data_IF_072042359693
#
_entry.id   IF_072042359693
#
_cell.length_a   1.000
_cell.length_b   1.000
_cell.length_c   1.000
_cell.angle_alpha   90.00
_cell.angle_beta   90.00
_cell.angle_gamma   90.00
#
_symmetry.space_group_name_H-M   'P 1'
#
loop_
_entity.id
_entity.type
_entity.pdbx_description
1 polymer ?
#
# COMPACT_ATOMS: atom_id res chain seq x y z
N UNK A 1 14.08 -43.64 0.65
CA UNK A 1 14.35 -42.40 1.16
C UNK A 1 15.10 -41.65 0.59
N UNK A 2 16.07 -42.02 -0.31
CA UNK A 2 16.67 -41.20 -1.27
C UNK A 2 16.02 -40.97 -2.21
N UNK A 3 15.02 -41.51 -2.66
CA UNK A 3 14.15 -40.94 -4.13
C UNK A 3 13.20 -39.76 -3.57
N UNK A 4 13.02 -40.09 -2.34
CA UNK A 4 12.16 -38.62 -1.41
C UNK A 4 12.52 -36.98 -1.71
N UNK A 5 13.74 -37.55 -1.01
CA UNK A 5 14.62 -36.27 -1.06
C UNK A 5 14.77 -35.67 -2.41
N UNK A 6 15.32 -36.59 -3.40
CA UNK A 6 15.24 -36.06 -4.90
C UNK A 6 14.32 -35.39 -5.40
N UNK A 7 12.82 -36.12 -5.27
CA UNK A 7 11.59 -35.57 -5.88
C UNK A 7 11.47 -34.03 -5.02
N UNK A 8 11.58 -33.82 -3.89
CA UNK A 8 11.41 -32.36 -2.85
C UNK A 8 12.69 -31.81 -3.50
N UNK A 9 13.71 -32.05 -3.81
CA UNK A 9 14.38 -31.17 -4.11
C UNK A 9 14.35 -30.40 -5.81
N UNK A 10 13.73 -31.43 -6.78
CA UNK A 10 12.94 -30.94 -8.13
C UNK A 10 12.05 -30.29 -7.77
N UNK A 11 11.03 -30.24 -6.55
CA UNK A 11 9.80 -29.57 -6.37
C UNK A 11 10.07 -28.18 -5.83
N UNK A 12 11.42 -28.26 -5.16
CA UNK A 12 12.07 -26.49 -4.74
C UNK A 12 12.62 -26.01 -5.96
N UNK A 13 13.20 -26.88 -6.71
CA UNK A 13 13.72 -26.17 -7.75
C UNK A 13 13.21 -25.66 -8.77
N UNK A 14 12.21 -26.06 -8.94
CA UNK A 14 11.03 -26.17 -9.55
C UNK A 14 10.18 -24.75 -9.60
N UNK A 15 10.05 -24.64 -8.12
CA UNK A 15 9.21 -23.62 -7.32
C UNK A 15 10.04 -22.37 -7.85
N UNK A 16 11.05 -22.45 -7.37
CA UNK A 16 11.93 -21.50 -7.23
C UNK A 16 12.36 -20.78 -8.62
N UNK A 17 12.18 -21.95 -9.80
CA UNK A 17 12.35 -21.10 -11.28
C UNK A 17 10.95 -20.62 -11.61
N UNK A 18 9.62 -21.23 -11.24
CA UNK A 18 8.59 -20.25 -11.57
C UNK A 18 8.99 -19.56 -10.92
N UNK A 19 9.32 -18.91 -9.70
CA UNK A 19 8.90 -17.60 -8.95
C UNK A 19 10.37 -16.33 -9.81
N UNK A 20 11.42 -17.22 -9.84
CA UNK A 20 12.29 -16.75 -10.79
C UNK A 20 12.06 -16.16 -12.05
N UNK A 21 11.37 -17.36 -12.60
CA UNK A 21 11.26 -16.27 -14.21
C UNK A 21 9.87 -15.61 -14.46
N UNK A 22 9.18 -15.87 -13.22
CA UNK A 22 7.61 -14.70 -13.22
C UNK A 22 8.45 -13.33 -12.90
N UNK A 23 9.78 -13.08 -11.53
CA UNK A 23 9.75 -12.10 -11.64
C UNK A 23 10.59 -11.34 -12.90
N UNK A 24 11.53 -12.34 -12.99
CA UNK A 24 11.92 -11.74 -15.01
C UNK A 24 10.87 -11.13 -15.77
N UNK A 25 10.06 -11.84 -16.02
CA UNK A 25 8.62 -11.61 -16.80
C UNK A 25 7.83 -10.07 -16.41
N UNK A 26 7.74 -10.46 -14.97
CA UNK A 26 6.64 -8.75 -14.77
C UNK A 26 7.70 -7.93 -14.66
N UNK A 27 9.03 -7.77 -14.24
CA UNK A 27 9.60 -6.88 -13.98
C UNK A 27 9.87 -5.84 -15.55
N UNK A 28 9.55 -6.37 -16.52
CA UNK A 28 10.08 -5.87 -18.06
C UNK A 28 7.93 -5.23 -18.47
N UNK A 29 6.94 -5.51 -17.35
CA UNK A 29 5.88 -5.11 -18.23
C UNK A 29 5.94 -3.41 -17.86
N UNK A 30 5.50 -2.71 -19.03
CA UNK A 30 5.62 -1.19 -18.83
C UNK A 30 4.54 -1.07 -18.46
N UNK A 31 5.29 0.59 -17.44
CA UNK A 31 4.21 1.33 -16.02
C UNK A 31 3.94 2.54 -16.64
N UNK A 32 2.82 3.06 -15.88
CA UNK A 32 2.67 4.72 -16.27
C UNK A 32 3.80 5.29 -15.46
N UNK A 33 4.69 5.02 -14.71
CA UNK A 33 5.64 5.45 -14.02
C UNK A 33 5.01 6.64 -13.17
N UNK A 34 6.36 7.99 -13.17
CA UNK A 34 5.25 8.61 -12.38
C UNK A 34 4.81 10.21 -13.76
N UNK A 35 3.29 10.11 -12.87
CA UNK A 35 2.50 11.62 -13.86
C UNK A 35 2.53 12.77 -12.99
N UNK A 36 2.81 13.79 -13.57
CA UNK A 36 2.91 14.78 -12.50
C UNK A 36 1.94 15.61 -12.92
N UNK A 37 1.00 16.33 -11.52
CA UNK A 37 0.00 17.02 -11.71
C UNK A 37 -0.16 18.05 -10.84
N UNK A 38 -1.51 18.98 -10.67
CA UNK A 38 -2.06 19.48 -9.59
C UNK A 38 -3.04 19.49 -9.07
N UNK A 39 -3.04 19.32 -8.27
CA UNK A 39 -4.70 18.94 -7.42
C UNK A 39 -4.95 20.45 -6.95
N UNK A 40 -6.11 20.78 -6.95
CA UNK A 40 -6.62 22.17 -6.57
C UNK A 40 -6.81 22.16 -5.31
N UNK A 41 -7.66 20.88 -5.00
CA UNK A 41 -8.02 20.49 -3.43
C UNK A 41 -7.91 19.15 -2.75
N UNK A 42 -7.52 19.41 -1.62
CA UNK A 42 -7.50 17.76 -0.83
C UNK A 42 -7.16 17.94 0.13
N UNK A 43 -7.88 16.84 1.07
CA UNK A 43 -7.88 16.17 2.61
C UNK A 43 -6.83 15.04 2.92
N UNK A 44 -6.19 15.11 3.88
CA UNK A 44 -5.42 14.18 4.64
C UNK A 44 -6.85 13.81 5.78
N UNK A 45 -6.57 12.19 5.39
CA UNK A 45 -7.67 11.54 6.47
C UNK A 45 -6.34 10.82 7.07
N UNK A 46 -6.73 10.41 8.70
CA UNK A 46 -5.70 9.78 9.59
C UNK A 46 -6.39 8.89 10.11
N UNK A 47 -7.97 8.92 10.32
CA UNK A 47 -9.08 8.19 11.14
C UNK A 47 -10.12 7.38 10.43
N UNK A 48 -10.25 5.50 10.45
CA UNK A 48 -11.35 5.23 9.27
C UNK A 48 -13.29 5.70 9.81
N UNK A 49 -13.12 6.82 11.20
CA UNK A 49 -14.21 6.81 10.85
C UNK A 49 -14.98 7.92 10.33
N UNK A 50 -13.86 9.31 10.48
CA UNK A 50 -13.70 10.16 9.14
C UNK A 50 -13.62 9.65 7.80
N UNK A 51 -12.75 8.52 7.32
CA UNK A 51 -12.82 8.00 6.21
C UNK A 51 -13.88 7.63 5.73
N UNK A 52 -14.65 6.24 6.82
CA UNK A 52 -15.48 5.95 6.47
C UNK A 52 -17.08 6.53 6.41
N UNK A 53 -17.35 7.86 6.88
CA UNK A 53 -18.31 8.83 6.77
C UNK A 53 -18.13 9.62 5.73
N UNK A 54 -16.68 9.97 5.30
CA UNK A 54 -16.90 10.90 3.92
C UNK A 54 -16.79 10.03 2.66
N UNK A 55 -16.20 8.75 3.07
CA UNK A 55 -16.58 7.89 1.94
C UNK A 55 -17.75 7.49 1.12
N UNK A 56 -18.40 6.77 2.18
CA UNK A 56 -19.92 6.79 2.46
C UNK A 56 -20.73 7.91 1.78
N UNK A 57 -20.38 9.17 2.44
CA UNK A 57 -21.46 10.33 1.78
C UNK A 57 -21.07 10.40 0.48
N UNK A 58 -19.89 10.38 -0.28
CA UNK A 58 -19.31 10.63 -1.35
C UNK A 58 -20.33 9.57 -2.21
N UNK A 59 -20.08 8.57 -1.97
CA UNK A 59 -20.89 6.84 -2.57
C UNK A 59 -22.32 7.40 -3.01
N UNK A 60 -22.94 7.71 -2.02
CA UNK A 60 -24.07 8.39 -1.63
C UNK A 60 -24.64 9.75 -2.62
N UNK A 61 -23.80 10.09 -2.80
CA UNK A 61 -24.04 12.15 -3.69
C UNK A 61 -23.94 11.03 -5.18
N UNK A 62 -23.13 10.13 -5.15
CA UNK A 62 -22.69 9.56 -6.68
C UNK A 62 -23.76 9.74 -8.09
N UNK A 63 -23.31 10.02 -9.18
CA UNK A 63 -24.90 10.47 -10.15
C UNK A 63 -24.44 9.72 -11.18
N UNK A 64 -22.70 9.64 -11.77
CA UNK A 64 -22.51 8.68 -12.86
C UNK A 64 -21.82 7.62 -12.42
N UNK A 65 -21.06 7.64 -11.88
CA UNK A 65 -19.61 6.39 -12.06
C UNK A 65 -19.27 6.39 -10.30
N UNK A 66 -18.67 5.40 -10.66
CA UNK A 66 -18.17 4.73 -9.16
C UNK A 66 -17.29 3.51 -9.56
N UNK A 67 -15.92 3.73 -9.43
CA UNK A 67 -15.25 3.05 -9.58
C UNK A 67 -13.90 2.76 -8.67
N UNK A 68 -13.95 1.40 -7.93
CA UNK A 68 -13.40 1.45 -6.27
C UNK A 68 -12.70 0.06 -6.87
N UNK A 69 -11.47 0.12 -6.05
CA UNK A 69 -9.89 -0.73 -6.08
C UNK A 69 -9.93 -0.80 -4.76
N UNK A 70 -9.51 -2.36 -3.98
CA UNK A 70 -9.20 -2.24 -2.56
C UNK A 70 -8.44 -3.29 -2.53
N UNK A 71 -7.29 -3.76 -2.00
CA UNK A 71 -7.31 -5.04 -1.63
C UNK A 71 -7.70 -6.10 -0.77
N UNK A 72 -8.11 -5.42 0.71
CA UNK A 72 -9.15 -5.81 1.13
C UNK A 72 -10.30 -5.55 1.14
N UNK A 73 -11.39 -6.57 1.05
CA UNK A 73 -12.66 -6.79 1.26
C UNK A 73 -12.92 -7.40 2.42
N UNK A 74 -13.74 -6.97 3.75
CA UNK A 74 -14.00 -8.18 4.79
C UNK A 74 -15.37 -8.47 4.36
N UNK A 75 -15.79 -9.49 4.93
CA UNK A 75 -17.35 -9.48 5.25
C UNK A 75 -17.80 -9.50 6.20
N UNK A 76 -17.89 -8.16 7.04
CA UNK A 76 -19.10 -7.85 8.14
C UNK A 76 -19.39 -6.39 7.84
N UNK A 77 -19.93 -5.58 9.02
CA UNK A 77 -21.30 -4.36 8.89
C UNK A 77 -20.49 -3.74 8.08
N UNK A 78 -19.47 -3.25 8.17
CA UNK A 78 -18.54 -2.37 7.17
C UNK A 78 -19.10 -2.51 5.83
N UNK A 79 -18.66 -3.45 5.18
CA UNK A 79 -18.70 -4.31 3.77
C UNK A 79 -20.22 -4.35 3.88
N UNK A 80 -20.76 -4.51 4.19
CA UNK A 80 -21.96 -4.58 4.17
C UNK A 80 -23.01 -3.34 4.04
N UNK A 81 -22.65 -1.93 4.75
CA UNK A 81 -23.13 -1.07 4.38
C UNK A 81 -22.35 -0.56 2.81
N UNK A 82 -21.44 -0.89 2.80
CA UNK A 82 -20.69 -0.60 1.43
C UNK A 82 -21.51 -1.03 0.30
N UNK A 83 -21.59 -2.38 0.29
CA UNK A 83 -22.52 -3.57 -0.58
C UNK A 83 -23.79 -2.93 -1.00
N UNK A 84 -24.58 -2.58 0.25
CA UNK A 84 -25.80 -2.04 -0.39
C UNK A 84 -25.87 -0.58 -0.70
N UNK A 85 -25.18 0.92 -0.47
CA UNK A 85 -24.76 1.82 -0.90
C UNK A 85 -24.34 1.25 -2.55
N UNK A 86 -23.44 0.59 -3.36
CA UNK A 86 -23.22 -0.09 -4.26
C UNK A 86 -24.35 -0.65 -5.04
N UNK A 87 -25.39 -1.38 -4.56
CA UNK A 87 -26.38 -2.05 -4.78
C UNK A 87 -27.54 -0.66 -5.03
N UNK A 88 -27.29 0.45 -4.51
CA UNK A 88 -28.91 1.28 -4.51
C UNK A 88 -28.67 2.43 -5.68
N UNK A 89 -27.29 2.70 -5.91
CA UNK A 89 -26.19 3.29 -6.66
C UNK A 89 -26.72 2.73 -8.07
N UNK A 90 -26.52 1.39 -8.01
CA UNK A 90 -26.35 0.80 -9.92
C UNK A 90 -27.77 0.50 -10.00
N UNK A 91 -28.96 0.16 -9.00
CA UNK A 91 -30.43 0.37 -9.41
C UNK A 91 -30.61 1.91 -9.43
N UNK A 92 -30.28 2.74 -9.27
CA UNK A 92 -30.28 3.89 -9.56
C UNK A 92 -29.49 5.22 -10.77
N UNK A 93 -28.81 3.92 -11.63
CA UNK A 93 -28.65 4.09 -13.00
C UNK A 93 -27.13 4.33 -13.08
N UNK A 94 -26.63 4.26 -12.06
CA UNK A 94 -24.74 4.76 -11.99
C UNK A 94 -24.14 3.42 -12.32
N UNK A 95 -23.28 4.00 -12.68
CA UNK A 95 -22.39 2.63 -13.15
C UNK A 95 -21.47 2.50 -12.30
N UNK A 96 -21.44 1.18 -11.79
CA UNK A 96 -20.80 0.88 -10.44
C UNK A 96 -19.76 -0.28 -10.80
N UNK A 97 -18.37 0.05 -10.41
CA UNK A 97 -17.64 -0.85 -10.77
C UNK A 97 -16.52 -1.27 -9.06
N UNK A 98 -16.86 -2.46 -8.80
CA UNK A 98 -15.97 -2.74 -7.67
C UNK A 98 -14.75 -3.73 -8.31
N UNK A 99 -13.56 -3.68 -7.89
CA UNK A 99 -12.52 -4.86 -8.55
C UNK A 99 -11.41 -4.69 -6.56
N UNK A 100 -11.82 -6.08 -6.54
CA UNK A 100 -10.82 -6.39 -5.37
C UNK A 100 -9.76 -7.56 -5.74
N UNK A 101 -8.78 -7.52 -4.70
CA UNK A 101 -7.54 -8.35 -4.96
C UNK A 101 -8.42 -9.70 -4.48
N UNK A 102 -7.72 -10.63 -5.51
CA UNK A 102 -8.48 -12.10 -5.15
C UNK A 102 -7.53 -12.40 -4.01
N UNK A 103 -6.42 -12.14 -3.66
CA UNK A 103 -6.00 -12.77 -2.24
C UNK A 103 -6.57 -12.09 -0.92
N UNK A 104 -7.00 -11.01 -1.06
CA UNK A 104 -7.10 -9.75 0.00
C UNK A 104 -8.74 -10.13 0.06
N UNK A 105 -9.46 -10.62 -0.76
CA UNK A 105 -10.63 -10.49 -1.22
C UNK A 105 -11.18 -12.39 -0.60
N UNK A 106 -10.60 -13.42 -0.12
CA UNK A 106 -10.62 -14.51 0.24
C UNK A 106 -12.01 -14.77 1.14
N UNK A 107 -12.26 -14.09 1.63
CA UNK A 107 -13.60 -13.76 2.85
C UNK A 107 -15.21 -13.65 1.76
N UNK A 108 -14.62 -12.89 0.72
CA UNK A 108 -15.71 -12.38 0.09
C UNK A 108 -16.53 -13.49 -0.52
N UNK A 109 -17.68 -13.45 0.05
CA UNK A 109 -18.08 -15.16 -0.03
C UNK A 109 -18.98 -14.79 -1.80
N UNK A 110 -19.10 -15.69 -2.71
CA UNK A 110 -19.84 -16.08 -3.82
C UNK A 110 -21.06 -15.78 -3.98
N UNK A 111 -22.10 -16.02 -2.61
CA UNK A 111 -23.48 -15.25 -2.27
C UNK A 111 -23.55 -13.88 -2.79
N UNK A 112 -22.85 -12.98 -1.88
CA UNK A 112 -21.92 -11.60 -2.26
C UNK A 112 -22.02 -10.89 -3.25
N UNK A 113 -21.05 -11.93 -4.06
CA UNK A 113 -20.62 -11.52 -5.68
C UNK A 113 -22.01 -11.56 -6.43
N UNK A 114 -22.58 -12.54 -6.22
CA UNK A 114 -23.57 -12.54 -7.26
C UNK A 114 -24.94 -11.95 -7.03
N UNK A 115 -25.27 -10.78 -5.69
CA UNK A 115 -26.46 -10.29 -5.16
C UNK A 115 -25.90 -9.04 -5.53
N UNK A 116 -24.58 -8.47 -5.43
CA UNK A 116 -24.30 -7.13 -6.14
C UNK A 116 -24.18 -7.02 -7.60
N UNK A 117 -23.98 -8.12 -8.22
CA UNK A 117 -24.39 -8.16 -9.87
C UNK A 117 -25.31 -8.39 -10.58
N UNK A 118 -26.07 -8.94 -9.45
CA UNK A 118 -28.16 -9.31 -10.00
C UNK A 118 -28.68 -7.60 -9.50
N UNK A 119 -27.89 -6.41 -9.01
CA UNK A 119 -28.11 -5.51 -8.45
C UNK A 119 -27.78 -4.12 -9.72
N UNK A 120 -26.97 -4.92 -10.54
CA UNK A 120 -25.97 -4.15 -11.51
C UNK A 120 -24.81 -3.32 -11.68
N UNK A 121 -24.43 -4.23 -10.00
CA UNK A 121 -22.90 -4.15 -9.57
C UNK A 121 -22.09 -4.55 -10.68
N UNK A 122 -21.24 -4.35 -11.36
CA UNK A 122 -19.58 -4.83 -11.85
C UNK A 122 -18.79 -5.20 -10.89
N UNK A 123 -18.46 -6.82 -10.72
CA UNK A 123 -17.90 -7.10 -9.62
C UNK A 123 -16.42 -7.99 -9.87
N UNK A 124 -15.03 -7.68 -10.26
CA UNK A 124 -13.67 -8.77 -10.41
C UNK A 124 -12.90 -8.35 -9.12
N UNK A 125 -12.28 -9.61 -9.68
CA UNK A 125 -11.24 -10.26 -8.88
C UNK A 125 -9.90 -10.13 -9.74
N UNK A 126 -9.01 -8.93 -9.30
CA UNK A 126 -7.30 -8.70 -9.71
C UNK A 126 -6.41 -10.08 -9.27
N UNK A 127 -5.76 -10.16 -10.29
CA UNK A 127 -4.77 -10.97 -10.09
C UNK A 127 -5.01 -12.60 -9.19
N UNK A 128 -6.01 -13.39 -9.95
CA UNK A 128 -6.23 -15.05 -9.49
C UNK A 128 -4.81 -15.45 -10.25
N UNK A 129 -4.67 -16.37 -9.02
CA UNK A 129 -3.23 -17.34 -9.50
C UNK A 129 -3.87 -18.39 -10.59
N UNK A 130 -2.84 -18.44 -11.45
CA UNK A 130 -2.74 -18.83 -12.85
C UNK A 130 -1.52 -19.54 -13.46
N UNK A 131 -1.25 -20.14 -14.44
CA UNK A 131 -0.23 -20.65 -15.29
C UNK A 131 0.28 -19.19 -16.01
N UNK A 132 1.51 -19.22 -16.89
CA UNK A 132 2.47 -19.94 -16.23
C UNK A 132 2.98 -18.54 -14.79
N UNK A 133 3.29 -18.85 -14.17
CA UNK A 133 4.26 -18.20 -13.00
C UNK A 133 3.11 -18.69 -12.04
N UNK A 134 2.98 -19.60 -11.57
CA UNK A 134 1.53 -19.55 -10.44
C UNK A 134 2.34 -19.22 -8.99
N UNK A 135 3.50 -19.61 -9.01
CA UNK A 135 3.54 -19.56 -7.04
C UNK A 135 4.37 -17.98 -7.25
N UNK A 136 5.06 -16.99 -7.86
CA UNK A 136 5.03 -15.36 -8.08
C UNK A 136 3.76 -15.03 -8.30
N UNK A 137 2.77 -15.22 -9.28
CA UNK A 137 1.56 -14.80 -8.93
C UNK A 137 0.85 -14.69 -8.04
N UNK A 138 0.63 -15.83 -7.31
CA UNK A 138 0.20 -16.02 -5.75
C UNK A 138 1.24 -14.78 -5.11
N UNK A 139 1.84 -14.36 -5.70
CA UNK A 139 2.94 -13.60 -3.69
C UNK A 139 2.63 -11.44 -4.67
N UNK A 140 2.44 -11.77 -5.97
CA UNK A 140 1.85 -10.30 -6.64
C UNK A 140 0.58 -10.20 -6.54
N UNK A 141 0.58 -8.80 -5.48
CA UNK A 141 -0.91 -8.77 -5.64
C UNK A 141 -1.37 -7.01 -6.03
N UNK A 142 -2.73 -7.25 -6.92
CA UNK A 142 -2.86 -5.19 -6.89
C UNK A 142 -3.18 -4.88 -5.17
N UNK A 143 -2.40 -4.10 -4.75
CA UNK A 143 -2.24 -3.67 -3.35
C UNK A 143 -2.91 -1.99 -3.45
N UNK A 144 -3.35 -1.64 -4.89
CA UNK A 144 -3.77 -0.47 -4.68
C UNK A 144 -5.18 -0.34 -4.03
N UNK A 145 -4.95 0.94 -3.36
CA UNK A 145 -6.61 0.99 -2.56
C UNK A 145 -7.10 2.42 -3.28
N UNK A 146 -8.15 2.57 -4.15
CA UNK A 146 -8.45 3.80 -4.71
C UNK A 146 -9.78 3.59 -5.36
N UNK A 147 -10.39 4.99 -4.81
CA UNK A 147 -11.94 4.91 -5.39
C UNK A 147 -11.86 6.08 -6.22
N UNK A 148 -13.12 6.44 -7.45
CA UNK A 148 -13.18 7.74 -8.39
C UNK A 148 -14.60 7.57 -8.37
N UNK A 149 -14.85 8.72 -7.84
CA UNK A 149 -16.33 9.16 -8.16
C UNK A 149 -16.66 10.25 -8.56
N UNK A 150 -17.48 9.76 -10.04
CA UNK A 150 -18.18 10.85 -11.04
C UNK A 150 -16.99 11.73 -11.59
N UNK A 151 -15.51 11.21 -11.75
CA UNK A 151 -14.60 11.51 -12.34
C UNK A 151 -13.97 13.03 -11.76
N UNK A 152 -14.71 13.41 -10.06
CA UNK A 152 -14.35 14.40 -9.77
C UNK A 152 -13.97 14.32 -8.17
N UNK A 153 -14.52 13.42 -7.85
CA UNK A 153 -13.98 12.75 -6.25
C UNK A 153 -13.10 11.94 -6.58
N UNK A 154 -11.63 11.97 -5.45
CA UNK A 154 -11.02 10.09 -5.54
C UNK A 154 -10.50 10.14 -4.63
N UNK A 155 -10.06 8.96 -3.95
CA UNK A 155 -9.30 8.52 -2.82
C UNK A 155 -8.26 7.39 -3.06
N UNK A 156 -7.18 7.95 -2.18
CA UNK A 156 -5.62 7.28 -2.35
C UNK A 156 -5.11 7.24 -0.84
N UNK A 157 -4.72 5.65 -0.48
CA UNK A 157 -3.94 5.85 0.93
C UNK A 157 -3.79 4.38 1.41
N UNK A 158 -3.85 4.16 2.48
CA UNK A 158 -4.01 2.88 3.09
C UNK A 158 -5.09 2.08 4.06
N UNK A 159 -6.36 3.22 4.12
CA UNK A 159 -7.55 2.07 4.49
C UNK A 159 -8.15 0.98 3.42
N UNK A 160 -8.53 -0.18 4.00
CA UNK A 160 -9.29 -0.98 3.46
C UNK A 160 -10.55 -1.15 4.19
N UNK A 161 -11.32 -1.96 3.45
CA UNK A 161 -12.90 -1.79 3.61
C UNK A 161 -12.95 -3.34 4.77
N UNK A 162 -12.74 -2.51 6.25
CA UNK A 162 -13.14 -3.71 7.02
C UNK A 162 -13.54 -3.03 8.73
N UNK A 163 -14.04 -4.16 9.59
CA UNK A 163 -14.67 -3.41 10.97
C UNK A 163 -13.24 -2.91 11.85
N UNK A 164 -11.85 -3.09 11.53
CA UNK A 164 -10.58 -3.31 12.13
C UNK A 164 -10.73 -1.12 12.26
N UNK A 165 -10.94 -1.13 11.05
CA UNK A 165 -10.11 -0.07 10.82
C UNK A 165 -11.20 1.69 11.45
N UNK A 166 -11.95 0.81 11.74
CA UNK A 166 -12.96 1.31 13.01
C UNK A 166 -12.60 1.46 14.26
N UNK A 167 -11.38 0.85 14.33
CA UNK A 167 -10.92 0.13 15.82
C UNK A 167 -11.60 -1.23 16.41
N UNK A 168 -12.51 -1.45 16.07
CA UNK A 168 -13.48 -2.45 16.18
C UNK A 168 -12.35 -4.57 16.24
N UNK A 169 -11.05 -4.04 16.20
CA UNK A 169 -10.67 -5.39 16.72
C UNK A 169 -9.65 -4.78 18.26
N UNK A 170 -10.25 -5.65 19.61
CA UNK A 170 -10.10 -5.39 20.72
C UNK A 170 -8.48 -6.09 20.63
N UNK A 171 -7.61 -6.38 19.57
CA UNK A 171 -6.30 -6.73 19.95
C UNK A 171 -5.26 -5.49 19.34
N UNK A 172 -5.65 -4.88 18.32
CA UNK A 172 -5.28 -4.05 17.95
C UNK A 172 -5.13 -2.84 18.24
N UNK A 173 -6.74 -2.19 18.57
CA UNK A 173 -7.40 -1.22 19.02
C UNK A 173 -7.39 -0.08 17.67
N UNK A 174 -7.53 1.21 18.15
CA UNK A 174 -7.64 2.24 17.18
C UNK A 174 -6.99 2.19 15.89
N UNK A 175 -7.20 2.10 14.67
CA UNK A 175 -6.39 2.44 13.43
C UNK A 175 -6.01 3.57 13.20
N UNK A 176 -4.61 3.66 12.93
CA UNK A 176 -3.96 4.81 12.57
C UNK A 176 -3.24 4.71 11.03
N UNK A 177 -4.19 5.33 10.30
CA UNK A 177 -3.80 5.04 8.59
C UNK A 177 -3.57 6.11 8.00
N UNK A 178 -2.70 6.52 6.80
CA UNK A 178 -3.03 7.84 6.06
C UNK A 178 -3.67 7.80 4.54
N UNK A 179 -4.80 8.99 4.51
CA UNK A 179 -5.42 8.75 2.95
C UNK A 179 -5.43 10.19 2.57
N UNK A 180 -5.64 10.14 1.47
CA UNK A 180 -5.76 11.43 0.56
C UNK A 180 -7.02 11.23 -0.05
N UNK A 181 -7.99 12.67 0.27
CA UNK A 181 -9.17 12.44 -0.51
C UNK A 181 -9.06 14.26 -0.94
N UNK A 182 -9.39 13.74 -2.53
CA UNK A 182 -9.25 15.11 -3.41
C UNK A 182 -10.74 15.20 -4.27
N UNK A 183 -10.25 15.95 -4.50
CA UNK A 183 -11.77 17.17 -5.10
C UNK A 183 -11.45 17.80 -6.02
N UNK A 184 -10.71 16.70 -7.19
CA UNK A 184 -9.77 17.94 -8.47
C UNK A 184 -10.12 16.79 -9.12
N UNK A 185 -10.43 17.00 -10.69
CA UNK A 185 -10.69 16.27 -12.23
C UNK A 185 -9.26 15.57 -12.56
N UNK A 186 -8.68 16.48 -12.53
CA UNK A 186 -7.10 15.66 -13.30
C UNK A 186 -7.18 14.33 -12.35
N UNK A 187 -6.62 14.84 -11.11
CA UNK A 187 -6.72 12.92 -10.24
C UNK A 187 -7.23 12.64 -10.58
N UNK A 188 -8.66 12.62 -10.37
CA UNK A 188 -9.68 11.36 -10.82
C UNK A 188 -9.54 10.70 -11.69
N UNK A 189 -9.58 11.46 -13.02
CA UNK A 189 -9.17 11.20 -14.11
C UNK A 189 -8.12 9.98 -14.33
N UNK A 190 -6.82 10.31 -14.07
CA UNK A 190 -5.67 9.76 -13.92
C UNK A 190 -5.92 8.00 -13.42
N UNK A 191 -6.65 8.26 -12.09
CA UNK A 191 -7.19 7.36 -11.39
C UNK A 191 -7.73 6.10 -12.22
N UNK A 192 -8.75 6.65 -13.12
CA UNK A 192 -9.54 6.11 -13.82
C UNK A 192 -8.90 5.18 -14.70
N UNK A 193 -7.91 5.68 -15.14
CA UNK A 193 -7.22 5.39 -16.55
C UNK A 193 -6.38 3.93 -15.99
N UNK A 194 -5.62 4.48 -14.67
CA UNK A 194 -5.46 3.24 -13.77
C UNK A 194 -6.13 2.26 -13.47
N UNK A 195 -7.26 2.92 -13.27
CA UNK A 195 -8.20 1.49 -12.46
C UNK A 195 -8.93 1.00 -13.76
N UNK A 196 -8.91 1.10 -15.04
CA UNK A 196 -9.39 0.75 -16.32
C UNK A 196 -8.18 -0.19 -16.96
N UNK A 197 -7.06 0.36 -16.70
CA UNK A 197 -6.09 -0.91 -17.09
C UNK A 197 -6.00 -1.95 -15.93
N UNK A 198 -6.26 -1.94 -14.91
CA UNK A 198 -6.06 -3.08 -13.80
C UNK A 198 -7.07 -3.80 -13.51
N UNK A 199 -8.58 -3.30 -14.15
CA UNK A 199 -9.88 -3.93 -14.50
C UNK A 199 -9.37 -5.09 -16.12
N UNK A 200 -9.09 -3.92 -16.97
CA UNK A 200 -8.96 -5.23 -18.34
C UNK A 200 -7.69 -6.11 -18.15
N UNK A 201 -6.88 -5.84 -17.07
CA UNK A 201 -5.75 -6.46 -17.08
C UNK A 201 -6.42 -8.04 -16.38
N UNK A 202 -7.42 -8.08 -16.12
CA UNK A 202 -7.79 -9.31 -15.29
C UNK A 202 -8.48 -9.85 -16.64
N UNK A 203 -9.16 -9.50 -17.37
CA UNK A 203 -9.44 -10.32 -18.73
C UNK A 203 -8.26 -10.66 -19.67
N UNK A 204 -6.90 -10.74 -19.25
CA UNK A 204 -5.69 -11.20 -20.19
C UNK A 204 -5.47 -9.92 -21.47
N UNK A 205 -6.40 -9.24 -21.52
CA UNK A 205 -6.24 -7.98 -22.67
C UNK A 205 -5.31 -7.16 -22.16
N UNK A 206 -3.62 -7.08 -21.51
CA UNK A 206 -2.68 -6.17 -21.22
C UNK A 206 -2.32 -5.34 -22.67
N UNK A 207 -3.30 -4.52 -23.24
CA UNK A 207 -2.66 -3.99 -24.27
C UNK A 207 -1.36 -2.73 -23.88
N UNK A 208 -1.28 -2.24 -24.90
CA UNK A 208 -0.19 -0.44 -24.37
C UNK A 208 -1.22 0.06 -23.36
N UNK A 209 -0.35 0.57 -23.01
CA UNK A 209 -0.56 1.37 -21.65
C UNK A 209 -1.54 2.29 -22.41
N UNK A 210 -2.82 2.49 -21.91
CA UNK A 210 -3.76 3.79 -22.56
C UNK A 210 -2.90 4.93 -22.56
N UNK A 211 -2.78 6.49 -23.03
CA UNK A 211 -2.53 7.34 -22.88
C UNK A 211 -3.35 7.88 -21.48
N UNK A 212 -2.65 8.41 -21.26
CA UNK A 212 -3.15 9.34 -19.87
C UNK A 212 -3.76 10.64 -20.82
N UNK A 213 -4.99 11.33 -20.13
CA UNK A 213 -5.23 13.09 -20.11
C UNK A 213 -4.43 13.89 -20.94
N UNK A 214 -4.18 14.57 -21.61
CA UNK A 214 -3.27 15.97 -21.92
C UNK A 214 -3.58 16.72 -20.97
N UNK A 215 -2.49 17.34 -20.45
CA UNK A 215 -2.43 17.72 -18.89
C UNK A 215 -2.42 18.99 -19.13
N UNK A 216 -3.60 19.87 -19.01
CA UNK A 216 -3.78 21.31 -19.73
C UNK A 216 -3.11 22.42 -18.63
N UNK A 217 -2.24 21.60 -17.58
CA UNK A 217 -1.53 22.30 -16.54
C UNK A 217 0.38 22.23 -17.41
N UNK A 218 0.52 22.46 -18.42
CA UNK A 218 2.12 22.42 -18.71
C UNK A 218 3.05 23.72 -18.65
N UNK A 219 2.59 24.08 -16.68
CA UNK A 219 3.98 24.89 -16.60
C UNK A 219 4.55 24.01 -15.09
N UNK A 220 6.08 24.61 -15.41
CA UNK A 220 6.81 23.56 -14.58
C UNK A 220 6.87 23.92 -12.85
N UNK A 221 5.90 23.80 -12.37
CA UNK A 221 5.50 23.89 -10.54
C UNK A 221 4.94 22.86 -10.64
N UNK A 222 4.83 21.44 -10.88
CA UNK A 222 3.97 20.02 -10.67
C UNK A 222 4.34 20.03 -8.86
N UNK A 223 3.66 20.21 -8.18
CA UNK A 223 3.63 20.05 -6.51
C UNK A 223 3.34 18.27 -6.42
N UNK A 224 2.47 17.84 -7.43
CA UNK A 224 2.27 16.42 -6.94
C UNK A 224 2.53 15.82 -8.22
N UNK A 225 2.94 14.31 -7.98
CA UNK A 225 3.59 13.29 -9.04
C UNK A 225 2.69 11.77 -8.22
N UNK A 226 1.86 11.21 -9.13
CA UNK A 226 1.33 10.23 -8.94
C UNK A 226 2.32 8.89 -9.24
N UNK A 227 3.11 7.92 -8.48
CA UNK A 227 3.86 7.00 -9.23
C UNK A 227 3.10 5.31 -9.14
N UNK A 228 2.92 5.45 -10.12
CA UNK A 228 2.39 3.95 -10.26
C UNK A 228 3.37 2.71 -10.91
N UNK A 229 3.43 1.86 -10.04
CA UNK A 229 4.37 0.85 -9.54
C UNK A 229 3.52 -0.75 -10.41
N UNK A 230 5.00 -1.21 -10.78
CA UNK A 230 4.79 -2.93 -10.83
C UNK A 230 6.04 -3.47 -10.16
N UNK A 231 6.02 -4.30 -10.37
CA UNK A 231 7.22 -5.08 -10.35
C UNK A 231 8.63 -4.67 -10.25
N UNK A 232 9.07 -4.41 -9.03
CA UNK A 232 10.82 -3.78 -8.76
C UNK A 232 10.66 -2.16 -8.98
N UNK A 233 10.55 -1.95 -9.62
CA UNK A 233 10.02 -0.17 -9.71
C UNK A 233 10.06 0.63 -8.76
N UNK A 234 8.78 0.06 -8.04
CA UNK A 234 9.25 1.06 -6.40
C UNK A 234 10.63 0.87 -5.52
N UNK A 235 11.33 -0.31 -5.64
CA UNK A 235 12.55 -0.19 -5.03
C UNK A 235 13.40 1.08 -5.73
N UNK A 236 13.56 0.68 -7.25
CA UNK A 236 14.58 1.48 -7.59
C UNK A 236 14.20 3.40 -7.94
N UNK A 237 12.99 3.58 -7.52
CA UNK A 237 12.46 4.70 -7.22
C UNK A 237 12.79 5.23 -5.59
N UNK A 238 12.76 4.61 -4.61
CA UNK A 238 13.23 4.34 -3.51
C UNK A 238 14.30 4.52 -3.28
N UNK A 239 15.53 3.82 -3.90
CA UNK A 239 16.71 4.02 -4.13
C UNK A 239 17.43 5.72 -4.28
N UNK A 240 16.38 6.09 -5.52
CA UNK A 240 16.93 7.38 -6.16
C UNK A 240 16.79 8.43 -5.10
N UNK A 241 15.50 8.23 -4.48
CA UNK A 241 14.75 9.40 -2.89
C UNK A 241 15.98 9.42 -2.02
N UNK A 242 16.21 7.89 -1.69
CA UNK A 242 16.90 7.94 -0.10
C UNK A 242 18.39 8.55 -0.57
N UNK A 243 18.90 8.44 -1.71
CA UNK A 243 20.15 8.61 -1.99
C UNK A 243 20.29 10.23 -2.14
N UNK A 244 19.04 10.93 -2.78
CA UNK A 244 18.89 12.63 -2.70
C UNK A 244 18.68 13.58 -1.04
N UNK A 245 18.45 12.30 0.19
CA UNK A 245 18.05 13.26 1.09
C UNK A 245 19.65 13.82 2.02
N UNK A 246 19.32 14.88 2.31
CA UNK A 246 20.56 16.08 2.62
C UNK A 246 20.13 15.97 4.14
N UNK A 247 19.00 16.03 4.63
CA UNK A 247 18.62 16.57 5.87
C UNK A 247 18.05 15.41 7.10
N UNK A 248 17.55 14.99 6.33
CA UNK A 248 16.41 13.73 7.15
C UNK A 248 15.34 13.18 6.13
N UNK A 249 15.19 12.00 7.36
CA UNK A 249 14.10 10.75 6.91
C UNK A 249 13.41 10.14 7.48
N UNK A 250 11.93 10.17 7.66
CA UNK A 250 11.08 9.59 8.28
C UNK A 250 9.99 8.88 7.35
N UNK A 251 10.20 7.84 8.27
CA UNK A 251 9.46 7.11 7.76
C UNK A 251 8.45 6.16 8.73
N UNK A 252 7.31 6.23 8.32
CA UNK A 252 6.36 5.85 9.07
C UNK A 252 5.37 4.64 7.91
N UNK A 253 5.47 3.20 8.55
CA UNK A 253 5.55 2.13 8.01
C UNK A 253 4.32 1.21 9.12
N UNK A 254 3.43 -0.03 8.87
CA UNK A 254 3.16 -1.06 9.67
C UNK A 254 4.43 -2.17 9.68
N UNK A 255 5.48 -1.95 8.44
CA UNK A 255 6.32 -2.85 8.24
C UNK A 255 7.62 -1.96 8.50
N UNK A 256 8.29 -2.68 8.60
CA UNK A 256 10.07 -2.16 8.10
C UNK A 256 11.30 -3.65 7.58
N UNK A 257 10.76 -4.72 6.21
CA UNK A 257 11.73 -4.95 6.00
C UNK A 257 12.07 -4.85 4.95
N UNK A 258 13.06 -3.80 4.55
CA UNK A 258 13.61 -3.08 3.05
C UNK A 258 14.38 -4.63 2.08
N UNK A 259 14.28 -3.86 1.18
CA UNK A 259 15.45 -5.08 0.64
C UNK A 259 16.96 -4.29 0.91
N UNK A 260 17.70 -5.08 0.37
CA UNK A 260 18.94 -5.20 1.02
C UNK A 260 19.36 -3.77 0.29
N UNK A 261 19.06 -2.93 -0.78
CA UNK A 261 19.02 -1.94 -2.01
C UNK A 261 18.63 -1.07 -0.96
N UNK A 262 17.64 -0.70 -0.66
CA UNK A 262 17.08 -0.10 0.39
C UNK A 262 17.94 0.08 1.32
N UNK A 263 17.98 -0.86 2.33
CA UNK A 263 18.64 -0.63 3.77
C UNK A 263 19.78 0.08 3.34
N UNK A 264 20.63 -0.69 2.38
CA UNK A 264 21.88 -0.04 2.38
C UNK A 264 22.39 1.08 1.96
N UNK A 265 21.22 1.73 1.05
CA UNK A 265 21.13 3.40 1.41
C UNK A 265 20.77 4.35 2.53
N UNK A 266 19.68 3.56 3.49
CA UNK A 266 19.46 4.15 4.35
C UNK A 266 20.40 4.21 5.78
N UNK A 267 21.31 3.07 5.65
CA UNK A 267 22.56 3.02 6.36
C UNK A 267 23.58 4.27 5.94
N UNK A 268 23.97 4.33 4.44
CA UNK A 268 24.44 5.34 3.95
C UNK A 268 23.91 6.71 4.21
N UNK A 269 22.63 7.14 4.46
CA UNK A 269 22.27 8.29 4.63
C UNK A 269 22.83 8.43 6.21
N UNK A 270 22.43 7.61 6.88
CA UNK A 270 23.07 7.97 8.73
C UNK A 270 24.60 8.02 8.57
N UNK A 271 25.36 7.90 7.75
CA UNK A 271 26.78 7.98 7.61
C UNK A 271 27.39 9.25 6.89
N UNK A 272 26.47 9.90 6.74
CA UNK A 272 26.02 11.25 5.73
C UNK A 272 25.90 12.27 6.71
N UNK A 273 25.07 11.85 7.92
CA UNK A 273 24.55 12.64 8.86
C UNK A 273 23.19 12.78 8.74
N UNK A 274 22.23 12.32 7.87
CA UNK A 274 20.84 12.47 7.77
C UNK A 274 20.11 12.05 9.01
N UNK A 275 19.49 13.13 9.60
CA UNK A 275 18.27 12.64 10.37
C UNK A 275 17.44 11.16 10.02
N UNK A 276 18.17 9.70 10.63
CA UNK A 276 17.07 8.77 10.12
C UNK A 276 15.68 8.40 10.93
N UNK A 277 14.47 8.43 10.92
CA UNK A 277 13.42 8.46 12.21
C UNK A 277 12.18 6.96 11.73
N UNK A 278 12.56 6.58 12.17
CA UNK A 278 11.37 4.61 12.25
C UNK A 278 10.13 4.99 12.63
N UNK A 279 9.00 5.17 12.52
CA UNK A 279 8.00 4.76 13.40
C UNK A 279 7.07 3.85 12.96
N UNK A 280 7.47 2.73 13.82
CA UNK A 280 6.20 1.69 13.55
C UNK A 280 5.10 1.24 14.73
N UNK A 281 4.33 0.15 14.63
CA UNK A 281 3.50 -0.56 15.27
C UNK A 281 4.15 -1.40 16.41
N UNK A 282 3.98 -0.93 17.82
CA UNK A 282 4.02 -1.93 18.54
C UNK A 282 2.94 -2.82 18.62
N UNK A 283 1.70 -3.22 18.07
CA UNK A 283 0.93 -4.01 17.83
C UNK A 283 1.37 -4.91 16.84
N UNK A 284 1.14 -5.92 16.27
CA UNK A 284 1.43 -6.60 15.57
C UNK A 284 0.14 -7.52 15.25
N UNK A 285 -0.32 -7.28 13.82
CA UNK A 285 -1.46 -8.11 13.08
C UNK A 285 -1.11 -9.41 12.08
N UNK A 286 0.34 -9.28 12.02
CA UNK A 286 1.07 -10.67 11.58
C UNK A 286 1.85 -11.19 12.64
N UNK A 287 2.07 -12.60 12.32
CA UNK A 287 2.94 -13.53 13.44
C UNK A 287 4.25 -13.17 13.32
N UNK A 288 4.70 -13.23 11.71
CA UNK A 288 6.03 -13.35 11.50
C UNK A 288 6.58 -12.06 11.28
N UNK A 289 6.17 -11.02 10.82
CA UNK A 289 6.32 -9.77 10.22
C UNK A 289 6.94 -8.68 10.81
N UNK A 290 6.64 -8.51 12.16
CA UNK A 290 7.31 -7.79 13.68
C UNK A 290 9.07 -8.78 14.11
N UNK A 291 8.62 -9.49 14.13
CA UNK A 291 10.00 -10.33 14.30
C UNK A 291 10.81 -10.22 13.64
N UNK A 292 10.30 -10.18 12.07
CA UNK A 292 11.60 -9.97 10.81
C UNK A 292 12.16 -8.72 10.78
N UNK A 293 11.46 -7.58 11.23
CA UNK A 293 11.63 -6.67 10.89
C UNK A 293 13.16 -5.99 12.55
N UNK A 294 13.02 -6.58 13.69
CA UNK A 294 13.76 -6.72 14.56
C UNK A 294 15.22 -6.70 14.04
N UNK A 295 16.10 -7.30 13.33
CA UNK A 295 17.67 -7.38 13.24
C UNK A 295 17.46 -5.77 12.05
N UNK A 296 16.66 -5.41 11.64
CA UNK A 296 16.73 -4.33 10.71
C UNK A 296 16.78 -2.88 11.65
N UNK A 297 16.02 -3.09 12.73
CA UNK A 297 15.71 -1.91 13.95
C UNK A 297 16.85 -2.03 14.43
N UNK A 298 17.62 -3.25 14.82
CA UNK A 298 18.91 -2.70 15.72
C UNK A 298 20.23 -2.19 14.61
N UNK A 299 20.50 -2.53 13.03
CA UNK A 299 20.95 -2.17 12.81
C UNK A 299 21.09 -0.81 12.38
N UNK A 300 19.51 -0.40 12.67
CA UNK A 300 19.45 1.22 11.91
C UNK A 300 20.04 2.06 13.46
N UNK A 301 19.91 1.38 15.11
CA UNK A 301 19.82 2.17 15.72
C UNK A 301 21.12 2.27 15.83
N UNK A 302 22.15 1.31 15.69
CA UNK A 302 23.75 1.33 15.64
C UNK A 302 24.18 2.08 14.26
N UNK A 303 23.82 2.55 13.58
CA UNK A 303 23.99 3.49 12.44
C UNK A 303 23.33 4.83 13.04
N UNK A 304 23.25 4.81 14.24
CA UNK A 304 22.52 6.39 14.35
C UNK A 304 21.32 6.33 14.24
N UNK A 305 20.37 6.02 13.67
CA UNK A 305 18.76 6.23 13.44
C UNK A 305 18.21 6.12 14.51
N UNK A 306 16.96 6.83 14.51
CA UNK A 306 16.08 6.51 15.86
C UNK A 306 14.96 5.88 15.41
N UNK A 307 14.14 4.72 16.43
CA UNK A 307 13.54 3.85 16.06
C UNK A 307 12.23 4.22 17.34
N UNK A 308 11.09 4.25 16.90
CA UNK A 308 10.30 4.41 17.52
C UNK A 308 8.80 3.28 17.59
N UNK A 309 8.56 3.10 18.46
CA UNK A 309 7.03 2.05 18.59
C UNK A 309 5.80 2.84 18.80
N UNK A 310 4.64 2.98 17.94
CA UNK A 310 3.62 3.65 18.07
C UNK A 310 2.65 2.56 18.74
N UNK A 311 2.24 3.29 19.93
CA UNK A 311 1.71 2.35 21.06
C UNK A 311 0.10 2.71 20.93
N UNK A 312 -0.15 3.39 20.73
CA UNK A 312 -2.20 3.97 20.82
C UNK A 312 -3.03 3.33 20.03
N UNK A 313 -2.88 2.06 19.72
CA UNK A 313 -3.35 1.34 18.68
C UNK A 313 -2.34 0.86 17.78
N UNK A 314 -3.23 0.62 16.14
CA UNK A 314 -1.81 -0.10 15.76
C UNK A 314 -1.61 1.04 14.32
N UNK A 315 -0.60 1.16 13.85
CA UNK A 315 -0.24 2.17 13.25
C UNK A 315 0.30 1.03 11.41
N UNK A 316 -0.50 1.97 11.09
CA UNK A 316 -0.89 1.27 9.61
C UNK A 316 -0.77 2.80 8.19
N UNK A 317 -0.03 3.30 8.33
CA UNK A 317 0.27 4.61 7.80
C UNK A 317 1.67 4.23 6.70
N UNK A 318 1.84 4.60 5.69
CA UNK A 318 2.74 4.32 4.63
C UNK A 318 3.03 5.69 3.92
N UNK A 319 4.29 6.38 4.82
CA UNK A 319 4.15 7.80 4.78
C UNK A 319 6.16 7.45 4.55
N UNK A 320 6.86 8.31 3.60
CA UNK A 320 8.16 8.44 3.76
C UNK A 320 8.38 10.22 3.20
N UNK A 321 8.62 10.83 4.79
CA UNK A 321 9.02 12.37 4.85
C UNK A 321 10.57 12.63 4.35
N UNK A 322 10.67 13.58 3.07
CA UNK A 322 12.42 13.43 3.38
C UNK A 322 12.44 14.90 3.04
N UNK A 323 13.67 15.41 4.04
CA UNK A 323 14.06 17.02 4.12
C UNK A 323 12.88 17.58 4.49
N UNK A 324 12.10 16.89 5.27
CA UNK A 324 10.47 17.86 5.36
C UNK A 324 10.08 18.77 5.08
N UNK A 325 10.58 18.85 3.15
CA UNK A 325 10.00 19.31 2.32
C UNK A 325 8.98 18.42 1.04
N UNK A 326 9.14 17.66 1.36
CA UNK A 326 8.55 16.75 0.46
C UNK A 326 8.24 15.38 0.98
N UNK A 327 6.91 14.74 0.61
CA UNK A 327 6.34 13.47 0.97
C UNK A 327 6.04 12.28 -0.20
N UNK A 328 6.52 10.84 0.17
CA UNK A 328 5.39 10.00 -0.52
C UNK A 328 4.81 9.24 0.39
N UNK A 329 3.41 9.44 -0.38
CA UNK A 329 2.20 8.74 1.02
C UNK A 329 1.44 8.14 -0.14
N UNK A 330 0.80 6.59 0.64
CA UNK A 330 0.41 5.73 -0.64
C UNK A 330 0.14 4.43 -0.25
N UNK A 331 -0.08 3.37 -1.15
CA UNK A 331 -0.28 2.10 -0.63
C UNK A 331 0.70 1.28 -0.15
N UNK A 332 2.07 1.52 -0.58
CA UNK A 332 3.42 0.49 -0.35
C UNK A 332 3.76 0.72 1.04
N UNK A 333 3.74 -0.63 1.71
CA UNK A 333 4.45 -0.82 2.62
C UNK A 333 6.36 -0.63 2.79
N UNK A 334 6.75 -0.22 3.80
CA UNK A 334 8.10 -0.55 4.03
C UNK A 334 9.23 -2.02 3.79
N UNK A 335 8.36 -2.58 2.92
CA UNK A 335 8.76 -3.99 3.10
C UNK A 335 9.33 -4.65 1.15
N UNK A 336 10.00 -5.70 1.24
CA UNK A 336 10.31 -6.26 -0.05
C UNK A 336 9.40 -6.70 -0.94
N UNK A 337 8.13 -6.93 -0.25
CA UNK A 337 6.69 -6.92 -1.10
C UNK A 337 6.09 -6.24 -1.74
N UNK A 338 6.07 -5.56 -1.22
CA UNK A 338 5.62 -3.92 -1.80
C UNK A 338 6.63 -2.92 -2.93
N UNK A 339 7.92 -3.70 -2.82
CA UNK A 339 8.65 -2.70 -3.60
C UNK A 339 9.39 -3.76 -4.84
N UNK A 340 9.17 -4.70 -4.53
CA UNK A 340 10.01 -6.20 -5.84
C UNK A 340 8.69 -7.04 -6.25
N UNK A 341 7.04 -7.03 -5.63
CA UNK A 341 6.26 -7.68 -6.22
C UNK A 341 4.97 -7.09 -7.00
N UNK A 342 4.48 -6.23 -6.09
CA UNK A 342 2.79 -5.97 -5.39
C UNK A 342 2.85 -4.76 -6.74
N UNK A 343 1.51 -4.82 -7.08
CA UNK A 343 1.36 -3.10 -7.59
C UNK A 343 0.98 -2.19 -6.82
N UNK A 344 1.61 -1.16 -7.05
CA UNK A 344 1.25 -0.07 -5.82
C UNK A 344 0.97 1.49 -6.57
N UNK A 345 0.40 2.31 -5.73
CA UNK A 345 0.46 4.03 -6.17
C UNK A 345 0.39 4.36 -5.19
N UNK A 346 1.40 5.32 -5.53
CA UNK A 346 2.17 6.73 -4.22
C UNK A 346 1.68 7.78 -4.89
N UNK A 347 1.35 8.63 -3.86
CA UNK A 347 1.51 10.00 -4.35
C UNK A 347 2.78 10.86 -3.24
N UNK A 348 3.65 11.35 -4.74
CA UNK A 348 4.77 11.98 -4.06
C UNK A 348 4.03 13.47 -4.05
N UNK A 349 4.39 14.56 -3.10
CA UNK A 349 3.72 15.32 -2.87
C UNK A 349 4.92 16.15 -2.66
N UNK A 350 5.19 17.31 -3.66
CA UNK A 350 6.26 18.84 -3.38
C UNK A 350 5.88 20.04 -2.61
N UNK A 351 5.98 20.71 -1.85
CA UNK A 351 5.23 21.76 -1.94
C UNK A 351 5.69 22.90 -0.78
N UNK A 352 5.70 24.04 -0.87
CA UNK A 352 6.11 24.98 0.39
C UNK A 352 5.15 24.48 1.66
N UNK A 353 5.64 24.51 2.98
CA UNK A 353 5.08 24.22 4.07
C UNK A 353 3.79 23.99 4.81
N UNK A 354 3.02 25.25 3.83
CA UNK A 354 1.73 24.54 3.90
C UNK A 354 0.97 23.44 3.26
N UNK A 355 1.20 23.56 2.48
CA UNK A 355 0.73 21.81 1.77
C UNK A 355 1.12 20.80 2.61
N UNK A 356 2.52 20.60 3.09
CA UNK A 356 2.65 19.74 3.43
C UNK A 356 2.72 19.83 5.33
N UNK A 357 1.80 20.73 5.65
CA UNK A 357 1.64 20.90 7.15
C UNK A 357 0.73 20.05 7.93
N UNK A 358 -0.58 19.06 7.37
CA UNK A 358 -1.52 18.33 8.10
C UNK A 358 -0.36 16.93 7.97
N UNK A 359 -0.26 16.75 7.43
CA UNK A 359 1.21 15.79 7.36
C UNK A 359 2.28 15.36 7.68
N UNK A 360 3.13 16.25 8.20
CA UNK A 360 3.90 16.61 9.09
C UNK A 360 3.56 16.58 10.41
N UNK A 361 2.51 17.30 11.10
CA UNK A 361 1.82 17.39 12.38
C UNK A 361 1.06 16.42 12.48
N UNK A 362 0.39 15.51 11.43
CA UNK A 362 -0.29 13.94 11.68
C UNK A 362 0.89 13.49 12.14
N UNK A 363 2.60 13.32 11.37
CA UNK A 363 3.56 12.40 11.48
C UNK A 363 4.30 12.94 12.89
N UNK A 364 4.78 13.67 13.17
CA UNK A 364 5.01 14.50 14.31
C UNK A 364 4.25 14.03 15.71
N UNK A 365 3.10 14.22 15.53
CA UNK A 365 1.76 13.86 16.56
C UNK A 365 1.87 12.47 16.44
N UNK A 366 1.88 12.00 15.68
CA UNK A 366 1.80 10.10 15.86
C UNK A 366 3.43 9.57 16.26
N UNK A 367 4.66 10.56 16.41
CA UNK A 367 5.98 10.23 16.78
C UNK A 367 5.86 10.65 18.24
N UNK A 368 5.08 11.61 18.40
CA UNK A 368 4.84 11.78 19.93
C UNK A 368 4.37 10.81 20.78
N UNK A 369 3.03 10.16 20.05
CA UNK A 369 2.01 9.30 20.84
C UNK A 369 2.89 7.53 20.45
N UNK A 370 4.22 8.01 20.64
CA UNK A 370 5.37 6.66 20.44
C UNK A 370 5.86 6.55 21.84
N UNK A 371 6.70 5.55 21.88
CA UNK A 371 8.23 5.41 22.53
C UNK A 371 9.58 5.08 22.14
N UNK A 372 10.60 5.51 22.22
CA UNK A 372 11.59 5.38 21.34
C UNK A 372 12.10 3.92 21.67
N UNK A 373 12.46 3.06 20.94
CA UNK A 373 13.31 1.49 20.92
C UNK A 373 14.53 1.51 21.65
N UNK A 374 14.77 0.61 22.21
CA UNK A 374 16.52 0.36 22.67
C UNK A 374 16.88 -1.09 21.98
N UNK A 375 18.15 -0.94 22.24
CA UNK A 375 18.48 -2.77 22.39
C UNK A 375 18.17 -3.35 22.91
N UNK A 376 18.13 -2.71 24.32
CA UNK A 376 17.55 -3.96 25.14
C UNK A 376 15.82 -3.97 25.20
N UNK A 377 14.95 -3.19 24.56
CA UNK A 377 13.57 -3.33 24.32
C UNK A 377 13.96 -5.16 23.36
N UNK A 378 14.41 -4.31 22.00
CA UNK A 378 14.83 -5.41 21.14
C UNK A 378 15.36 -6.90 21.27
N UNK A 379 15.99 -7.23 22.45
CA UNK A 379 16.59 -7.90 23.20
C UNK A 379 15.56 -8.68 24.36
N UNK A 380 14.46 -8.09 24.56
CA UNK A 380 13.64 -8.82 25.67
C UNK A 380 12.20 -9.01 25.23
N UNK A 381 12.61 -10.53 24.50
CA UNK A 381 11.33 -11.25 23.98
C UNK A 381 11.50 -12.68 24.33
N UNK A 382 10.12 -13.15 24.37
CA UNK A 382 10.42 -14.77 23.89
C UNK A 382 10.66 -15.52 23.43
N UNK A 383 11.53 -16.82 24.08
CA UNK A 383 11.93 -17.39 22.35
C UNK A 383 11.02 -18.08 21.38
N UNK A 384 9.48 -17.77 21.49
CA UNK A 384 9.00 -18.03 20.56
C UNK A 384 9.02 -17.28 19.29
N UNK A 385 9.26 -15.84 19.49
CA UNK A 385 9.50 -14.24 19.34
C UNK A 385 10.59 -14.49 18.24
N UNK A 386 11.62 -14.79 19.27
CA UNK A 386 12.96 -15.20 18.45
C UNK A 386 12.80 -15.86 17.25
N UNK A 387 12.15 -17.14 17.34
CA UNK A 387 12.22 -18.26 16.54
C UNK A 387 11.67 -18.04 15.64
N UNK A 388 10.20 -17.11 15.50
CA UNK A 388 9.70 -16.47 14.67
C UNK A 388 10.01 -15.73 13.39
N UNK A 389 11.27 -14.74 13.93
CA UNK A 389 12.36 -13.94 13.31
C UNK A 389 12.95 -14.49 12.49
N UNK A 390 13.55 -15.88 12.99
CA UNK A 390 14.53 -16.63 12.09
C UNK A 390 13.74 -17.05 11.04
N UNK A 391 12.67 -17.84 11.33
CA UNK A 391 11.76 -18.66 10.31
C UNK A 391 11.41 -17.25 9.24
N UNK A 392 10.78 -16.01 9.63
CA UNK A 392 10.52 -15.17 8.98
C UNK A 392 11.57 -14.67 8.02
N UNK A 393 12.58 -14.57 8.54
CA UNK A 393 14.13 -14.02 7.60
C UNK A 393 14.10 -15.07 6.49
N UNK A 394 13.92 -16.34 6.59
CA UNK A 394 14.05 -17.08 5.39
C UNK A 394 12.66 -16.81 4.51
N UNK A 395 11.58 -16.97 4.63
CA UNK A 395 10.44 -15.87 4.40
C UNK A 395 10.23 -14.85 3.79
N UNK A 396 11.22 -13.49 4.27
CA UNK A 396 11.06 -12.23 3.51
C UNK A 396 10.54 -11.92 2.31
N UNK A 397 11.02 -12.49 0.84
CA UNK A 397 10.52 -12.45 0.38
C UNK A 397 9.03 -12.23 0.11
N UNK A 398 8.43 -12.86 1.25
CA UNK A 398 6.87 -13.49 0.92
C UNK A 398 6.12 -12.23 1.64
N UNK A 399 6.85 -11.89 2.38
CA UNK A 399 6.40 -11.20 3.25
C UNK A 399 6.58 -9.28 3.31
#
# INVERSE_FOLDING_TARGET
MQTIGLILIIILALALLDFQMGKRHFRKQPTYGTVPFQPVNYEMITTGDVFFESFFADLRAAKNNISISFFIVRNDQISQKLYEILKEKAREGVSVYLLVDWMGSLTLKQKTIRALRASGVNVQKSNPPSFPYFLYRLNRRNHRKIAIIDEKVSYLGGFNVGKEYLGFDPKLGDWRDYHIKCTDSELARYLQVIYNFDWDSTKQKRALLPSLPENESALNDHHFALHVTEAGQLEDILVNWLKQAKHSIHIGSPYFIPSKRVFDCLLDACNRGVDVTILAPEKRDHPFVKPTAFPYYREMLRAGAKVHFYDHGFYHAKLILLDENWCDLGTANFDKRSFLYNQEINLKMYADQEMLKPIREAFFTDLKRSFPVTEEHLNNHPLKFKIAGKIGKLIEPFL
#
